data_IF_899804911941
#
_entry.id   IF_899804911941
#
_cell.length_a   1.000
_cell.length_b   1.000
_cell.length_c   1.000
_cell.angle_alpha   90.00
_cell.angle_beta   90.00
_cell.angle_gamma   90.00
#
_symmetry.space_group_name_H-M   'P 1'
#
loop_
_entity.id
_entity.type
_entity.pdbx_description
1 polymer ?
#
# COMPACT_ATOMS: atom_id res chain seq x y z
N UNK A 1 -52.64 -11.56 34.17
CA UNK A 1 -51.58 -11.71 34.81
C UNK A 1 -50.25 -11.04 34.78
N UNK A 2 -50.61 -10.14 35.62
CA UNK A 2 -50.31 -9.58 36.96
C UNK A 2 -48.41 -10.00 37.41
N UNK A 3 -47.87 -8.93 37.39
CA UNK A 3 -47.27 -7.92 38.43
C UNK A 3 -46.45 -8.75 39.38
N UNK A 4 -45.14 -8.31 39.34
CA UNK A 4 -44.27 -7.36 40.02
C UNK A 4 -43.58 -8.23 41.65
N UNK A 5 -42.53 -8.14 41.61
CA UNK A 5 -42.01 -7.70 43.03
C UNK A 5 -40.75 -8.76 43.78
N UNK A 6 -39.92 -8.90 44.66
CA UNK A 6 -38.80 -7.83 45.07
C UNK A 6 -37.84 -8.85 46.20
N UNK A 7 -37.11 -8.54 45.65
CA UNK A 7 -36.00 -8.61 47.32
C UNK A 7 -35.99 -9.76 48.35
N UNK A 8 -35.15 -10.17 49.21
CA UNK A 8 -33.89 -9.60 49.82
C UNK A 8 -33.29 -10.87 50.70
N UNK A 9 -31.96 -10.62 50.94
CA UNK A 9 -30.92 -10.64 52.14
C UNK A 9 -31.38 -12.17 52.70
N UNK A 10 -29.75 -12.90 52.94
CA UNK A 10 -28.94 -12.59 53.71
C UNK A 10 -29.08 -13.80 54.39
N UNK A 11 -27.83 -13.88 55.39
CA UNK A 11 -27.03 -14.86 55.90
C UNK A 11 -26.48 -16.26 55.47
N UNK A 12 -24.95 -16.01 55.88
CA UNK A 12 -24.34 -17.09 56.01
C UNK A 12 -24.39 -17.82 57.70
N UNK A 13 -23.39 -18.45 58.62
CA UNK A 13 -21.97 -18.74 58.07
C UNK A 13 -21.27 -20.07 58.12
N UNK A 14 -19.99 -20.24 58.47
CA UNK A 14 -18.89 -20.89 58.68
C UNK A 14 -18.77 -22.23 58.34
N UNK A 15 -17.59 -22.58 58.09
CA UNK A 15 -16.83 -24.02 58.23
C UNK A 15 -15.91 -24.42 57.69
N UNK A 16 -14.56 -23.60 57.98
CA UNK A 16 -12.91 -24.00 58.65
C UNK A 16 -12.16 -25.33 56.92
N UNK A 17 -11.13 -24.15 56.75
CA UNK A 17 -9.67 -24.58 57.08
C UNK A 17 -9.21 -25.42 55.92
N UNK A 18 -8.16 -25.21 55.15
CA UNK A 18 -6.41 -25.62 55.95
C UNK A 18 -5.86 -24.93 55.53
N UNK A 19 -4.72 -24.93 55.89
CA UNK A 19 -3.57 -24.03 55.96
C UNK A 19 -2.40 -24.08 55.48
N UNK A 20 -1.35 -23.14 55.55
CA UNK A 20 0.17 -23.49 55.31
C UNK A 20 0.66 -22.66 54.38
N UNK A 21 1.60 -21.83 54.03
CA UNK A 21 2.42 -21.20 55.51
C UNK A 21 3.61 -20.29 54.45
N UNK A 22 3.93 -19.26 54.78
CA UNK A 22 5.01 -18.34 55.74
C UNK A 22 6.18 -18.62 55.26
N UNK A 23 6.81 -17.98 54.24
CA UNK A 23 7.00 -16.14 55.61
C UNK A 23 8.32 -15.72 54.65
N UNK A 24 8.29 -14.33 54.03
CA UNK A 24 9.30 -13.48 54.54
C UNK A 24 10.98 -13.32 53.87
N UNK A 25 11.18 -12.54 53.10
CA UNK A 25 11.64 -11.55 52.88
C UNK A 25 13.44 -11.51 53.16
N UNK A 26 13.89 -10.97 52.34
CA UNK A 26 15.03 -9.57 52.87
C UNK A 26 16.23 -9.49 51.91
N UNK A 27 16.19 -7.92 51.29
CA UNK A 27 17.34 -7.18 50.96
C UNK A 27 18.66 -7.57 50.54
N UNK A 28 19.61 -7.08 49.53
CA UNK A 28 20.62 -7.02 50.17
C UNK A 28 21.74 -7.03 48.56
N UNK A 29 22.47 -5.61 48.00
CA UNK A 29 23.60 -5.59 47.88
C UNK A 29 24.30 -6.01 46.45
N UNK A 30 24.40 -5.20 45.58
CA UNK A 30 25.57 -4.84 44.87
C UNK A 30 26.95 -6.19 44.60
N UNK A 31 27.34 -6.28 43.41
CA UNK A 31 28.85 -5.67 43.18
C UNK A 31 29.24 -6.37 41.83
N UNK A 32 29.91 -5.74 41.10
CA UNK A 32 30.85 -5.64 39.93
C UNK A 32 31.17 -7.11 38.97
N UNK A 33 31.31 -7.53 37.99
CA UNK A 33 31.84 -7.06 37.03
C UNK A 33 32.03 -7.25 35.81
N UNK A 34 31.49 -5.94 34.50
CA UNK A 34 32.39 -6.53 33.27
C UNK A 34 32.32 -7.94 31.97
N UNK A 35 31.96 -7.90 31.36
CA UNK A 35 32.01 -7.47 29.82
C UNK A 35 31.20 -7.57 28.50
N UNK A 36 31.22 -6.28 27.90
CA UNK A 36 30.69 -6.11 26.35
C UNK A 36 29.23 -5.73 26.14
N UNK A 37 29.19 -4.47 25.85
CA UNK A 37 27.96 -3.96 24.93
C UNK A 37 27.23 -4.88 24.10
N UNK A 38 26.15 -5.93 24.30
CA UNK A 38 25.29 -5.79 23.14
C UNK A 38 23.83 -5.74 23.68
N UNK A 39 23.87 -3.97 22.75
CA UNK A 39 22.47 -3.70 22.23
C UNK A 39 21.34 -3.95 23.83
N UNK A 40 21.16 -3.28 23.97
CA UNK A 40 20.16 -2.44 25.07
C UNK A 40 18.57 -3.18 24.28
N UNK A 41 18.35 -3.25 23.38
CA UNK A 41 17.23 -3.94 22.14
C UNK A 41 16.68 -5.33 23.03
N UNK A 42 17.40 -6.07 23.25
CA UNK A 42 17.10 -6.83 23.73
C UNK A 42 16.25 -7.42 25.46
N UNK A 43 16.88 -6.11 25.99
CA UNK A 43 16.08 -5.84 27.66
C UNK A 43 14.84 -5.73 27.77
N UNK A 44 14.63 -4.41 26.53
CA UNK A 44 13.50 -3.75 26.89
C UNK A 44 12.17 -5.37 26.43
N UNK A 45 12.60 -5.47 24.92
CA UNK A 45 11.49 -6.72 24.40
C UNK A 45 11.40 -8.22 25.70
N UNK A 46 12.10 -8.04 26.20
CA UNK A 46 11.62 -9.23 26.96
C UNK A 46 10.58 -9.28 28.10
N UNK A 47 10.13 -8.28 28.43
CA UNK A 47 8.89 -8.32 29.28
C UNK A 47 7.51 -8.90 28.75
N UNK A 48 7.48 -9.58 27.23
CA UNK A 48 6.01 -9.46 26.96
C UNK A 48 6.03 -11.41 26.19
N UNK A 49 6.79 -10.99 25.24
CA UNK A 49 7.11 -11.96 24.18
C UNK A 49 7.81 -13.30 23.93
N UNK A 50 7.57 -14.94 23.53
CA UNK A 50 8.43 -15.66 23.59
C UNK A 50 9.56 -15.29 22.68
N UNK A 51 10.89 -16.34 22.89
CA UNK A 51 11.92 -15.97 21.79
C UNK A 51 11.71 -15.94 20.32
N UNK A 52 10.67 -17.01 19.65
CA UNK A 52 10.28 -17.18 18.44
C UNK A 52 9.67 -16.15 18.05
N UNK A 53 8.69 -15.44 18.94
CA UNK A 53 7.84 -14.75 18.67
C UNK A 53 8.30 -12.87 18.33
N UNK A 54 9.40 -13.03 19.35
CA UNK A 54 10.39 -11.51 18.90
C UNK A 54 11.56 -11.62 17.51
N UNK A 55 12.05 -13.06 17.39
CA UNK A 55 12.85 -13.28 16.13
C UNK A 55 11.96 -12.97 15.20
N UNK A 56 10.29 -13.11 14.63
CA UNK A 56 10.10 -13.36 13.73
C UNK A 56 9.25 -11.93 13.98
N UNK A 57 9.02 -10.64 15.19
CA UNK A 57 8.81 -9.22 15.14
C UNK A 57 10.05 -8.63 14.66
N UNK A 58 11.41 -8.71 15.24
CA UNK A 58 12.48 -8.46 14.36
C UNK A 58 13.00 -8.67 13.35
N UNK A 59 12.74 -9.70 12.61
CA UNK A 59 12.72 -9.76 10.86
C UNK A 59 11.55 -9.10 10.16
N UNK A 60 10.40 -9.26 10.70
CA UNK A 60 9.40 -8.23 9.90
C UNK A 60 9.54 -6.87 10.01
N UNK A 61 10.07 -6.59 11.26
CA UNK A 61 10.64 -5.55 11.34
C UNK A 61 11.51 -4.96 10.24
N UNK A 62 13.00 -5.77 10.06
CA UNK A 62 13.79 -5.51 9.20
C UNK A 62 13.50 -5.41 7.99
N UNK A 63 12.54 -5.96 7.63
CA UNK A 63 11.56 -6.44 5.89
C UNK A 63 11.04 -5.04 6.15
N UNK A 64 10.87 -4.85 6.73
CA UNK A 64 9.54 -3.83 7.00
C UNK A 64 10.29 -2.41 6.09
N UNK A 65 11.48 -1.85 7.43
CA UNK A 65 12.29 -1.06 7.37
C UNK A 65 13.01 -0.92 6.09
N UNK A 66 12.45 -1.70 4.95
CA UNK A 66 13.42 -1.60 3.51
C UNK A 66 12.59 -1.05 2.51
N UNK A 67 11.21 -1.02 3.52
CA UNK A 67 9.87 -0.25 1.98
C UNK A 67 9.88 1.12 1.86
N UNK A 68 10.57 1.90 0.77
CA UNK A 68 10.23 3.14 1.13
C UNK A 68 8.84 3.18 0.27
N UNK A 69 8.35 4.61 0.26
CA UNK A 69 7.09 4.89 -0.51
C UNK A 69 7.13 6.31 -1.30
N UNK A 70 7.02 6.07 -2.62
CA UNK A 70 7.57 7.30 -3.01
C UNK A 70 6.72 8.61 -3.59
N UNK A 71 5.98 9.20 -2.59
CA UNK A 71 5.09 9.78 -2.63
C UNK A 71 5.58 10.86 -3.01
N UNK A 72 6.76 11.55 -3.18
CA UNK A 72 7.27 12.66 -4.47
C UNK A 72 7.21 12.55 -5.91
N UNK A 73 7.79 11.31 -6.08
CA UNK A 73 7.01 10.85 -7.50
C UNK A 73 5.18 10.97 -8.21
N UNK A 74 4.67 10.62 -7.03
CA UNK A 74 3.31 10.65 -7.35
C UNK A 74 2.39 12.41 -7.25
N UNK A 75 3.41 12.85 -6.48
CA UNK A 75 3.08 14.28 -6.11
C UNK A 75 3.51 14.74 -7.65
N UNK A 76 4.39 14.52 -7.99
CA UNK A 76 4.96 15.41 -9.23
C UNK A 76 4.16 15.49 -10.39
N UNK A 77 3.82 13.61 -10.58
CA UNK A 77 2.63 13.31 -11.56
C UNK A 77 1.70 14.04 -11.60
N UNK A 78 1.20 13.99 -10.14
CA UNK A 78 -0.40 14.53 -10.11
C UNK A 78 -0.17 15.99 -10.34
N UNK A 79 1.20 16.88 -9.90
CA UNK A 79 1.16 18.17 -10.43
C UNK A 79 1.38 18.60 -11.72
N UNK A 80 1.63 17.64 -12.90
CA UNK A 80 1.32 17.44 -14.38
C UNK A 80 -0.47 17.37 -14.77
N UNK A 81 -0.84 16.74 -13.96
CA UNK A 81 -2.42 16.43 -14.25
C UNK A 81 -3.71 17.38 -13.45
N UNK A 82 -3.96 18.49 -13.83
CA UNK A 82 -4.59 19.21 -13.15
C UNK A 82 -6.39 19.26 -13.70
N UNK A 83 -7.23 19.62 -12.73
CA UNK A 83 -8.63 19.86 -13.26
C UNK A 83 -8.85 20.97 -13.92
N UNK A 84 -9.70 20.96 -15.12
CA UNK A 84 -9.56 22.13 -16.10
C UNK A 84 -9.77 23.20 -15.50
N UNK A 85 -10.81 23.78 -14.70
CA UNK A 85 -10.76 24.84 -14.36
C UNK A 85 -9.92 25.08 -12.39
N UNK A 86 -9.35 26.72 -12.59
CA UNK A 86 -8.48 26.77 -11.95
C UNK A 86 -8.68 27.15 -10.45
N UNK A 87 -9.63 26.83 -9.88
CA UNK A 87 -10.05 27.00 -8.59
C UNK A 87 -10.56 25.51 -8.54
N UNK A 88 -10.71 24.50 -9.13
CA UNK A 88 -10.77 22.83 -8.82
C UNK A 88 -9.40 22.25 -9.02
N UNK A 89 -8.58 23.19 -8.56
CA UNK A 89 -7.29 22.44 -8.31
C UNK A 89 -6.66 23.00 -6.66
N UNK A 90 -7.58 23.33 -5.76
CA UNK A 90 -7.84 23.12 -4.44
C UNK A 90 -8.89 22.54 -3.84
N UNK A 91 -9.15 21.18 -3.72
CA UNK A 91 -10.27 20.64 -3.57
C UNK A 91 -10.77 20.59 -2.05
N UNK A 92 -12.02 20.59 -1.61
CA UNK A 92 -12.22 20.67 -0.15
C UNK A 92 -13.18 19.43 -0.19
N UNK A 93 -12.49 18.47 0.72
CA UNK A 93 -13.09 17.45 1.53
C UNK A 93 -14.21 17.51 1.88
N UNK A 94 -15.00 16.05 1.95
CA UNK A 94 -15.99 16.08 2.51
C UNK A 94 -16.19 16.61 4.18
N UNK A 95 -15.00 16.10 4.93
CA UNK A 95 -14.38 16.81 6.34
C UNK A 95 -13.98 18.19 6.46
N UNK A 96 -13.94 19.13 5.12
CA UNK A 96 -13.81 20.52 5.12
C UNK A 96 -12.22 20.48 4.75
N UNK A 97 -11.21 19.56 4.42
CA UNK A 97 -9.62 19.76 4.57
C UNK A 97 -9.64 19.92 2.95
N UNK A 98 -8.98 21.42 2.97
CA UNK A 98 -8.58 21.86 1.81
C UNK A 98 -7.50 21.01 0.99
N UNK A 99 -6.93 20.27 0.48
CA UNK A 99 -6.41 19.53 -0.38
C UNK A 99 -6.18 20.03 -1.92
N UNK A 100 -4.86 19.48 -2.18
CA UNK A 100 -4.47 19.53 -4.03
C UNK A 100 -4.36 18.03 -4.32
N UNK A 101 -5.01 17.79 -5.61
CA UNK A 101 -5.33 17.03 -6.41
C UNK A 101 -3.98 15.68 -6.03
N UNK A 102 -2.74 16.49 -6.65
CA UNK A 102 -1.22 15.62 -6.39
C UNK A 102 -1.02 14.98 -5.24
N UNK A 103 -1.60 15.98 -3.99
CA UNK A 103 -1.58 15.15 -2.55
C UNK A 103 -2.39 14.02 -2.41
N UNK A 104 -3.72 13.97 -2.93
CA UNK A 104 -4.39 12.79 -2.59
C UNK A 104 -3.88 12.00 -3.86
N UNK A 105 -3.18 11.47 -5.00
CA UNK A 105 -2.13 10.72 -5.73
C UNK A 105 -1.42 10.59 -4.73
N UNK A 106 -0.51 10.84 -3.68
CA UNK A 106 0.48 10.56 -3.34
C UNK A 106 0.14 9.84 -2.08
N UNK A 107 -0.78 9.81 -1.66
CA UNK A 107 -1.27 9.56 -0.06
C UNK A 107 -2.46 8.39 0.08
N UNK A 108 -3.16 7.97 -0.87
CA UNK A 108 -3.55 7.23 -1.23
C UNK A 108 -3.22 5.88 -1.25
N UNK A 109 -3.59 4.95 -0.80
CA UNK A 109 -3.72 3.61 -1.25
C UNK A 109 -2.29 3.21 -0.27
N UNK A 110 -1.39 4.40 0.32
CA UNK A 110 -0.09 4.00 1.19
C UNK A 110 -0.76 4.45 2.56
N UNK A 111 -0.98 5.55 2.68
CA UNK A 111 -1.64 6.42 3.89
C UNK A 111 -2.71 6.30 4.33
N UNK A 112 -3.62 6.40 3.08
CA UNK A 112 -5.33 6.18 3.82
C UNK A 112 -5.50 4.78 2.72
N UNK A 113 -6.37 3.88 3.55
CA UNK A 113 -7.26 2.75 3.16
C UNK A 113 -7.50 2.08 4.15
N UNK A 114 -8.00 0.80 4.03
CA UNK A 114 -8.39 -0.32 5.03
C UNK A 114 -7.37 -1.56 5.13
N UNK A 115 -6.66 -1.49 5.66
CA UNK A 115 -5.47 -2.40 5.92
C UNK A 115 -6.09 -3.97 5.76
N UNK A 116 -7.15 -4.58 5.72
CA UNK A 116 -7.83 -5.57 6.12
C UNK A 116 -8.61 -6.39 5.12
N UNK A 117 -8.83 -4.69 4.08
CA UNK A 117 -9.46 -4.89 3.23
C UNK A 117 -9.11 -4.63 2.04
N UNK A 118 -8.59 -4.44 1.23
CA UNK A 118 -7.98 -4.03 0.16
C UNK A 118 -9.20 -3.94 -0.63
N UNK A 119 -8.87 -2.94 -1.59
CA UNK A 119 -9.73 -2.64 -2.95
C UNK A 119 -10.19 -3.70 -3.67
N UNK A 120 -9.68 -4.49 -4.17
CA UNK A 120 -9.62 -6.03 -5.23
C UNK A 120 -9.34 -6.87 -3.90
N UNK A 121 -10.06 -7.98 -4.14
CA UNK A 121 -9.73 -9.61 -3.60
C UNK A 121 -8.96 -10.13 -4.80
N UNK A 122 -7.90 -10.23 -4.81
CA UNK A 122 -6.67 -11.27 -5.78
C UNK A 122 -7.94 -12.63 -5.99
N UNK A 123 -8.15 -12.87 -5.59
CA UNK A 123 -8.66 -14.32 -5.21
C UNK A 123 -10.32 -14.50 -5.76
N UNK A 124 -10.71 -13.70 -5.92
CA UNK A 124 -12.44 -13.02 -6.24
C UNK A 124 -12.71 -12.76 -7.64
N UNK A 125 -13.20 -13.54 -8.90
CA UNK A 125 -13.12 -12.94 -10.40
C UNK A 125 -14.19 -11.99 -10.53
N UNK A 126 -15.75 -11.85 -9.38
CA UNK A 126 -16.33 -11.30 -9.78
C UNK A 126 -15.99 -10.52 -8.53
N UNK A 127 -15.75 -10.29 -7.71
CA UNK A 127 -15.22 -9.33 -6.37
C UNK A 127 -16.35 -7.82 -6.40
N UNK A 128 -17.27 -8.49 -5.92
CA UNK A 128 -18.86 -7.57 -5.97
C UNK A 128 -18.57 -6.82 -5.05
N UNK A 129 -17.79 -6.85 -3.89
CA UNK A 129 -17.24 -5.87 -3.32
C UNK A 129 -16.20 -4.85 -3.32
N UNK A 130 -15.74 -4.54 -4.14
CA UNK A 130 -14.52 -3.91 -4.33
C UNK A 130 -15.31 -2.24 -4.61
N UNK A 131 -16.47 -1.87 -5.38
CA UNK A 131 -16.99 -1.09 -4.77
C UNK A 131 -17.18 -0.06 -3.63
N UNK A 132 -17.61 -0.55 -2.76
CA UNK A 132 -18.06 -0.57 -1.12
C UNK A 132 -16.72 -0.35 -0.53
N UNK A 133 -15.38 -1.22 -1.24
CA UNK A 133 -13.99 -1.33 -0.52
C UNK A 133 -13.62 -0.35 -0.86
N UNK A 134 -13.51 0.34 -1.98
CA UNK A 134 -12.56 1.66 -2.39
C UNK A 134 -13.52 2.82 -1.68
N UNK A 135 -14.92 2.97 -1.59
CA UNK A 135 -15.41 4.25 -0.90
C UNK A 135 -15.21 4.11 0.78
N UNK A 136 -14.88 2.91 1.30
CA UNK A 136 -14.16 2.53 2.98
C UNK A 136 -13.13 3.13 2.78
N UNK A 137 -11.76 2.85 2.02
CA UNK A 137 -10.93 3.43 1.81
C UNK A 137 -10.82 5.05 1.57
N UNK A 138 -11.22 5.38 -0.01
CA UNK A 138 -11.66 6.83 0.39
C UNK A 138 -11.72 7.79 1.93
N UNK A 139 -12.85 6.81 2.26
CA UNK A 139 -13.07 7.47 3.30
C UNK A 139 -12.95 7.82 4.72
N UNK A 140 -11.68 6.89 4.60
CA UNK A 140 -10.19 7.10 6.15
C UNK A 140 -9.50 8.36 5.59
N UNK A 141 -10.17 9.02 4.57
CA UNK A 141 -9.44 10.15 4.05
C UNK A 141 -10.35 11.16 3.69
N UNK A 142 -11.25 11.08 3.28
CA UNK A 142 -12.56 12.02 3.00
C UNK A 142 -13.56 12.28 3.90
N UNK A 143 -13.41 11.41 5.07
CA UNK A 143 -14.51 11.34 6.08
C UNK A 143 -13.93 11.31 7.36
N UNK A 144 -12.61 11.64 7.20
CA UNK A 144 -11.67 11.08 8.50
C UNK A 144 -12.57 12.12 9.61
N UNK A 145 -12.02 11.57 11.05
CA UNK A 145 -12.61 11.77 12.12
C UNK A 145 -11.36 13.09 12.61
N UNK A 146 -12.19 14.32 13.53
CA UNK A 146 -10.77 15.51 13.57
C UNK A 146 -9.79 15.32 14.36
N UNK A 147 -9.52 14.35 14.94
CA UNK A 147 -8.43 13.37 15.19
C UNK A 147 -7.30 13.33 14.02
N UNK A 148 -8.08 13.09 13.02
CA UNK A 148 -7.52 12.01 11.75
C UNK A 148 -7.11 13.27 10.77
N UNK A 149 -7.85 14.15 10.93
CA UNK A 149 -7.38 15.43 9.87
C UNK A 149 -6.12 16.06 10.20
N UNK A 150 -5.64 15.82 11.66
CA UNK A 150 -4.36 16.28 12.01
C UNK A 150 -3.30 15.69 11.31
N UNK A 151 -3.17 14.28 10.90
CA UNK A 151 -2.74 13.14 11.11
C UNK A 151 -2.46 13.77 9.05
N UNK A 152 -4.18 13.97 8.60
CA UNK A 152 -4.07 14.42 7.33
C UNK A 152 -3.10 15.38 7.18
N UNK A 153 -3.11 16.47 7.22
CA UNK A 153 -2.08 17.89 7.52
C UNK A 153 -0.70 17.48 7.78
N UNK A 154 -0.51 16.76 8.62
CA UNK A 154 0.76 16.44 8.73
C UNK A 154 1.71 15.61 7.67
N UNK A 155 0.98 14.49 7.36
CA UNK A 155 1.39 13.92 5.61
C UNK A 155 1.32 14.82 4.85
N UNK A 156 0.59 15.85 4.44
CA UNK A 156 0.36 16.70 3.54
C UNK A 156 1.95 17.52 3.51
N UNK A 157 1.97 18.01 4.72
CA UNK A 157 3.01 18.91 4.91
C UNK A 157 4.73 17.88 4.62
N UNK A 158 4.32 16.32 4.72
CA UNK A 158 5.73 15.83 4.04
C UNK A 158 5.64 15.49 2.71
N UNK A 159 4.87 15.09 1.93
CA UNK A 159 4.05 14.69 0.51
C UNK A 159 5.24 15.19 -0.47
N UNK A 160 5.50 16.17 -0.53
CA UNK A 160 6.99 16.69 -2.06
C UNK A 160 8.15 15.88 -0.72
N UNK A 161 8.62 15.27 0.53
CA UNK A 161 9.84 15.49 0.56
C UNK A 161 10.22 13.92 0.77
N UNK A 162 11.67 13.62 0.63
CA UNK A 162 11.86 12.38 0.52
C UNK A 162 12.25 12.10 1.94
N UNK A 163 11.33 11.61 2.75
CA UNK A 163 11.23 11.69 4.58
C UNK A 163 10.60 10.20 4.78
N UNK A 164 12.08 9.95 5.97
CA UNK A 164 12.11 8.28 6.61
C UNK A 164 10.71 7.26 6.56
N UNK A 165 10.87 6.74 6.24
CA UNK A 165 9.83 5.48 6.25
C UNK A 165 9.18 5.94 7.78
N UNK A 166 10.08 5.58 8.76
CA UNK A 166 10.22 5.60 10.03
C UNK A 166 8.96 6.59 10.85
N UNK A 167 9.46 7.89 10.63
CA UNK A 167 8.60 8.72 10.73
C UNK A 167 6.91 9.04 10.12
N UNK A 168 7.44 8.75 8.63
CA UNK A 168 5.93 8.65 7.66
C UNK A 168 4.79 7.70 8.93
N UNK A 169 5.63 6.66 9.23
CA UNK A 169 4.87 5.19 10.16
C UNK A 169 4.51 5.56 11.23
N UNK A 170 5.19 6.41 11.87
CA UNK A 170 5.10 7.30 13.75
C UNK A 170 3.87 8.06 13.18
N UNK A 171 3.76 9.09 12.30
CA UNK A 171 2.66 9.87 11.64
C UNK A 171 1.38 9.35 11.41
N UNK A 172 1.52 7.82 11.25
CA UNK A 172 -0.18 7.16 10.83
C UNK A 172 -0.33 5.98 11.98
N UNK A 173 0.51 6.30 13.10
CA UNK A 173 0.31 6.08 14.92
C UNK A 173 1.02 4.63 15.08
N UNK A 174 2.11 4.55 14.31
CA UNK A 174 3.25 3.91 14.83
C UNK A 174 3.92 4.02 15.58
N UNK A 175 4.81 3.37 16.77
CA UNK A 175 6.07 3.52 17.46
C UNK A 175 7.09 2.46 17.12
N UNK A 176 8.16 3.09 17.33
CA UNK A 176 9.54 2.13 16.97
C UNK A 176 10.44 2.68 17.96
N UNK A 177 10.93 1.24 18.47
CA UNK A 177 12.37 0.87 19.00
C UNK A 177 13.57 0.24 18.44
N UNK A 178 15.08 1.05 18.98
CA UNK A 178 15.75 0.54 17.95
C UNK A 178 15.61 0.45 16.58
N UNK A 179 14.77 1.32 15.89
CA UNK A 179 14.49 1.07 14.59
C UNK A 179 13.84 -0.43 14.06
N UNK A 180 12.85 -0.67 15.13
CA UNK A 180 11.76 -1.75 14.85
C UNK A 180 10.67 -0.73 14.98
N UNK A 181 9.91 -1.23 14.13
CA UNK A 181 8.34 -0.93 14.56
C UNK A 181 7.55 -2.25 15.29
N UNK A 182 7.80 -1.74 17.08
CA UNK A 182 7.01 -2.43 17.89
C UNK A 182 5.32 -2.37 17.99
N UNK A 183 4.96 -1.34 17.45
CA UNK A 183 3.94 -0.88 16.62
C UNK A 183 3.25 -0.31 15.42
N UNK A 184 3.22 -1.60 14.43
CA UNK A 184 3.14 -0.64 13.07
C UNK A 184 2.12 0.31 12.66
N UNK A 185 2.37 1.51 12.27
CA UNK A 185 1.12 2.25 11.72
C UNK A 185 0.53 2.07 11.17
N UNK A 186 -0.77 2.83 10.17
CA UNK A 186 -1.59 2.54 9.33
C UNK A 186 -0.98 2.15 7.84
N UNK A 187 -0.15 2.54 7.52
CA UNK A 187 0.81 2.78 6.31
C UNK A 187 1.60 1.33 6.34
N UNK A 188 2.05 1.12 7.69
CA UNK A 188 2.94 -0.22 7.90
C UNK A 188 2.28 -1.53 7.13
N UNK A 189 0.73 -1.16 7.93
CA UNK A 189 0.05 -2.88 7.88
C UNK A 189 -0.73 -2.45 6.45
N UNK A 190 -1.01 -1.00 5.36
CA UNK A 190 -1.77 -0.70 4.07
C UNK A 190 -0.35 -1.82 3.38
N UNK A 191 0.90 -1.57 3.24
CA UNK A 191 2.10 -2.70 2.63
C UNK A 191 1.94 -3.77 2.42
N UNK A 192 1.29 -4.35 3.99
CA UNK A 192 1.28 -5.79 4.18
C UNK A 192 0.00 -6.47 3.52
N UNK A 193 -1.18 -6.04 2.89
CA UNK A 193 -1.92 -6.22 1.94
C UNK A 193 -2.44 -5.35 0.67
N UNK A 194 -1.11 -5.09 -0.30
CA UNK A 194 -1.33 -4.06 -1.05
C UNK A 194 -1.62 -4.70 -2.74
N UNK A 195 -2.47 -5.27 -2.35
CA UNK A 195 -2.32 -6.30 -3.83
C UNK A 195 -3.12 -5.02 -4.93
N UNK A 196 -3.60 -4.42 -3.90
CA UNK A 196 -4.09 -2.77 -5.53
C UNK A 196 -3.23 -2.66 -6.18
N UNK A 197 -1.70 -2.67 -5.35
CA UNK A 197 -0.82 -2.07 -6.56
C UNK A 197 -0.01 -2.42 -7.41
N UNK A 198 -0.44 -3.43 -7.76
CA UNK A 198 -0.03 -4.27 -8.40
C UNK A 198 -0.77 -4.98 -9.77
N UNK A 199 0.02 -4.79 -10.95
CA UNK A 199 -1.39 -5.44 -11.82
C UNK A 199 -1.23 -6.92 -11.39
N UNK A 200 -2.84 -7.21 -12.65
CA UNK A 200 -3.15 -6.67 -13.14
C UNK A 200 -4.27 -5.62 -12.02
N UNK A 201 -4.15 -5.89 -10.75
CA UNK A 201 -5.05 -5.54 -9.79
C UNK A 201 -5.22 -3.95 -9.55
N UNK A 202 -3.88 -3.08 -9.78
CA UNK A 202 -3.32 -1.91 -10.15
C UNK A 202 -4.68 -1.33 -10.79
N UNK A 203 -4.77 -2.00 -12.16
CA UNK A 203 -6.14 -1.36 -13.13
C UNK A 203 -7.09 -1.71 -12.37
N UNK A 204 -7.62 -2.43 -11.92
CA UNK A 204 -9.05 -2.96 -11.65
C UNK A 204 -9.11 -1.92 -10.48
N UNK A 205 -8.37 -1.61 -9.21
CA UNK A 205 -8.66 -0.34 -8.25
C UNK A 205 -8.91 0.97 -9.03
N UNK A 206 -8.13 0.80 -9.98
CA UNK A 206 -8.11 2.15 -10.74
C UNK A 206 -9.83 2.30 -11.48
N UNK A 207 -9.94 1.70 -12.14
CA UNK A 207 -11.29 1.06 -12.92
C UNK A 207 -12.67 1.47 -11.58
N UNK A 208 -12.31 0.78 -10.70
CA UNK A 208 -13.35 0.56 -9.30
C UNK A 208 -13.66 2.32 -8.70
N UNK A 209 -12.39 2.98 -8.97
CA UNK A 209 -12.57 4.32 -8.62
C UNK A 209 -12.91 5.72 -9.11
N UNK A 210 -12.35 4.94 -10.73
CA UNK A 210 -12.72 6.23 -12.03
C UNK A 210 -13.89 6.09 -12.40
N UNK A 211 -14.86 4.64 -12.06
CA UNK A 211 -16.06 4.60 -12.09
C UNK A 211 -17.13 5.15 -11.26
N UNK A 212 -16.95 5.36 -10.16
CA UNK A 212 -17.69 5.74 -8.94
C UNK A 212 -17.16 7.88 -9.23
N UNK A 213 -15.92 8.04 -9.61
CA UNK A 213 -15.67 9.40 -9.58
C UNK A 213 -16.45 10.13 -10.74
N UNK A 214 -16.75 9.60 -11.70
CA UNK A 214 -17.49 9.39 -12.94
C UNK A 214 -18.99 9.76 -12.57
N UNK A 215 -19.43 8.76 -11.60
CA UNK A 215 -20.95 8.58 -11.22
C UNK A 215 -21.13 9.78 -10.35
N UNK A 216 -20.22 10.24 -9.16
CA UNK A 216 -20.45 11.82 -8.29
C UNK A 216 -19.95 12.86 -9.60
N UNK A 217 -19.51 12.96 -10.42
CA UNK A 217 -19.36 13.98 -11.28
C UNK A 217 -20.69 14.07 -12.14
N UNK A 218 -21.21 13.33 -12.23
CA UNK A 218 -22.82 13.47 -12.87
C UNK A 218 -24.18 13.59 -11.55
N UNK A 219 -23.79 13.19 -10.53
CA UNK A 219 -24.48 13.40 -9.63
C UNK A 219 -24.34 15.21 -9.07
N UNK A 220 -22.83 15.48 -9.17
CA UNK A 220 -22.84 17.17 -9.56
C UNK A 220 -23.35 17.86 -10.85
N UNK A 221 -23.24 17.26 -11.65
CA UNK A 221 -23.71 17.93 -12.76
C UNK A 221 -25.38 18.48 -12.85
N UNK A 222 -26.04 17.36 -11.89
CA UNK A 222 -27.44 17.28 -11.46
C UNK A 222 -27.83 18.11 -10.01
N UNK A 223 -27.18 18.87 -9.50
CA UNK A 223 -27.39 19.45 -8.45
C UNK A 223 -28.16 20.90 -8.27
N UNK A 224 -28.74 21.14 -7.52
CA UNK A 224 -30.02 22.47 -7.79
C UNK A 224 -28.81 23.86 -7.13
N UNK A 225 -28.35 23.78 -6.46
CA UNK A 225 -27.41 24.82 -6.24
C UNK A 225 -25.98 24.87 -6.74
N UNK A 226 -25.25 26.33 -7.20
CA UNK A 226 -23.49 26.12 -7.38
C UNK A 226 -22.64 25.28 -6.21
N UNK A 227 -23.35 25.65 -5.07
CA UNK A 227 -22.74 25.31 -3.94
C UNK A 227 -22.67 23.51 -4.10
N UNK A 228 -23.74 23.15 -3.77
CA UNK A 228 -23.50 21.49 -3.82
C UNK A 228 -22.95 20.50 -4.96
N UNK A 229 -23.04 21.64 -6.22
CA UNK A 229 -22.43 21.10 -7.46
C UNK A 229 -20.82 21.00 -7.60
N UNK A 230 -20.26 22.58 -6.48
CA UNK A 230 -19.00 22.58 -6.36
C UNK A 230 -18.61 21.62 -5.63
N UNK A 231 -19.44 20.89 -4.43
CA UNK A 231 -19.09 20.29 -3.21
C UNK A 231 -18.67 18.76 -4.22
N UNK A 232 -20.12 18.43 -5.00
CA UNK A 232 -19.77 17.37 -5.66
C UNK A 232 -19.05 17.00 -6.29
N UNK A 233 -18.61 18.16 -7.28
CA UNK A 233 -17.74 18.11 -8.20
C UNK A 233 -16.27 17.97 -7.33
N UNK A 234 -15.99 18.41 -6.54
CA UNK A 234 -15.08 18.18 -5.76
C UNK A 234 -14.49 16.77 -4.99
N UNK A 235 -15.87 16.34 -4.27
CA UNK A 235 -15.29 15.16 -4.20
C UNK A 235 -15.52 14.12 -5.64
N UNK A 236 -15.80 14.29 -6.27
CA UNK A 236 -15.45 13.33 -8.00
C UNK A 236 -14.23 13.11 -7.90
N UNK A 237 -13.72 14.73 -8.13
CA UNK A 237 -12.08 14.85 -8.55
C UNK A 237 -11.46 14.15 -7.44
N UNK A 238 -11.85 14.10 -6.08
CA UNK A 238 -10.67 13.93 -4.47
C UNK A 238 -10.77 12.08 -5.08
N UNK A 239 -11.99 11.33 -5.33
CA UNK A 239 -12.13 9.82 -5.76
C UNK A 239 -11.33 9.48 -6.71
N UNK A 240 -11.23 10.74 -7.90
CA UNK A 240 -10.37 10.78 -9.48
C UNK A 240 -9.29 10.60 -8.38
N UNK A 241 -8.46 11.61 -7.77
CA UNK A 241 -6.97 11.29 -7.13
C UNK A 241 -6.84 10.08 -6.53
N UNK A 242 -7.57 9.64 -5.78
CA UNK A 242 -7.23 8.33 -5.02
C UNK A 242 -7.10 7.56 -5.95
N UNK A 243 -8.56 7.45 -7.24
CA UNK A 243 -8.03 5.78 -7.83
C UNK A 243 -6.77 6.25 -8.53
N UNK A 244 -6.25 7.36 -9.18
CA UNK A 244 -4.84 7.53 -9.88
C UNK A 244 -3.92 7.33 -9.33
N UNK A 245 -3.40 6.99 -7.93
CA UNK A 245 -2.53 6.74 -7.09
C UNK A 245 -2.29 5.10 -7.77
N UNK A 246 -3.51 3.90 -7.95
CA UNK A 246 -3.67 2.72 -8.65
C UNK A 246 -2.80 2.99 -10.24
N UNK A 247 -3.61 3.97 -10.62
CA UNK A 247 -2.94 4.19 -11.94
C UNK A 247 -1.74 4.47 -12.36
N UNK A 248 -0.91 5.26 -11.30
CA UNK A 248 0.24 6.02 -11.24
C UNK A 248 1.31 4.66 -10.85
N UNK A 249 0.69 3.79 -10.05
CA UNK A 249 1.41 2.49 -10.07
C UNK A 249 1.81 1.87 -10.66
N UNK A 250 0.73 1.57 -11.76
CA UNK A 250 0.78 0.61 -13.25
C UNK A 250 1.79 1.09 -14.28
N UNK A 251 2.52 2.22 -14.11
CA UNK A 251 3.15 2.59 -14.60
C UNK A 251 4.99 2.36 -14.37
N UNK A 252 4.76 2.10 -13.00
CA UNK A 252 6.09 1.65 -12.09
C UNK A 252 6.48 0.22 -12.40
N UNK A 253 7.75 -0.15 -13.21
CA UNK A 253 7.87 -1.26 -13.47
C UNK A 253 8.07 -2.65 -12.55
N UNK A 254 8.20 -1.97 -11.15
CA UNK A 254 8.37 -3.37 -10.44
C UNK A 254 6.79 -3.66 -9.94
N UNK A 255 5.75 -2.77 -10.32
CA UNK A 255 3.93 -2.80 -10.08
C UNK A 255 3.63 -3.62 -11.42
N UNK A 256 4.45 -4.08 -12.49
CA UNK A 256 2.96 -5.11 -13.81
C UNK A 256 3.63 -6.05 -13.85
N UNK A 257 4.63 -7.05 -13.29
CA UNK A 257 4.44 -8.15 -13.36
C UNK A 257 5.43 -8.69 -12.48
N UNK A 258 5.03 -8.40 -11.20
CA UNK A 258 5.59 -9.02 -9.62
C UNK A 258 3.83 -9.78 -8.90
N UNK A 259 4.35 -11.08 -9.08
CA UNK A 259 3.19 -11.88 -8.58
C UNK A 259 2.69 -11.64 -6.85
N UNK A 260 2.20 -10.81 -6.66
CA UNK A 260 2.07 -10.50 -5.19
C UNK A 260 1.32 -11.08 -4.83
N UNK A 261 0.17 -11.25 -5.08
CA UNK A 261 -1.08 -12.22 -4.60
C UNK A 261 -0.35 -13.70 -3.97
N UNK A 262 0.15 -14.42 -5.54
CA UNK A 262 0.66 -15.64 -5.42
C UNK A 262 2.10 -15.81 -4.54
N UNK A 263 2.46 -14.46 -4.64
CA UNK A 263 3.93 -14.62 -3.46
C UNK A 263 3.08 -14.72 -2.08
N UNK A 264 2.12 -13.83 -1.55
CA UNK A 264 1.52 -14.08 -0.44
C UNK A 264 1.03 -15.04 0.14
N UNK A 265 0.51 -16.11 -1.22
CA UNK A 265 0.09 -17.50 -0.45
C UNK A 265 1.23 -18.38 -1.04
N UNK A 266 1.90 -18.39 -1.74
CA UNK A 266 3.19 -19.43 -1.35
C UNK A 266 4.12 -19.49 -0.21
N UNK A 267 3.71 -18.37 1.27
CA UNK A 267 4.80 -18.32 1.95
C UNK A 267 3.98 -18.77 2.92
N UNK A 268 4.51 -19.63 4.05
CA UNK A 268 4.11 -20.02 5.38
C UNK A 268 3.94 -18.54 6.40
N UNK A 269 4.39 -17.71 6.03
CA UNK A 269 4.41 -16.31 6.63
C UNK A 269 4.51 -15.39 5.54
N UNK A 270 3.36 -14.90 5.64
CA UNK A 270 2.46 -13.51 4.63
C UNK A 270 3.98 -12.59 4.54
N UNK A 271 4.85 -12.56 5.71
CA UNK A 271 6.11 -11.26 5.42
C UNK A 271 7.22 -12.16 4.29
N UNK A 272 7.02 -13.18 4.53
CA UNK A 272 8.26 -13.56 3.74
C UNK A 272 7.81 -12.99 2.11
N UNK A 273 6.43 -13.60 1.92
CA UNK A 273 6.15 -13.41 0.48
C UNK A 273 6.46 -11.78 0.17
N UNK A 274 5.89 -10.94 1.51
CA UNK A 274 6.18 -9.44 1.38
C UNK A 274 7.30 -9.28 0.91
N UNK A 275 8.40 -9.35 1.61
CA UNK A 275 9.76 -9.38 1.21
C UNK A 275 10.25 -9.94 0.12
N UNK A 276 9.69 -11.24 -0.62
CA UNK A 276 10.11 -11.90 -2.00
C UNK A 276 9.61 -11.02 -3.05
N UNK A 277 8.28 -10.23 -2.91
CA UNK A 277 7.44 -9.53 -3.61
C UNK A 277 8.50 -8.04 -3.77
N UNK A 278 8.70 -7.61 -3.14
CA UNK A 278 9.86 -6.41 -2.57
C UNK A 278 11.02 -6.16 -3.49
N UNK A 279 11.42 -7.56 -3.21
CA UNK A 279 12.97 -8.23 -3.95
C UNK A 279 12.95 -8.15 -5.36
N UNK A 280 11.27 -8.59 -6.24
CA UNK A 280 11.26 -8.58 -7.67
C UNK A 280 10.90 -7.31 -7.85
N UNK A 281 10.13 -6.57 -7.09
CA UNK A 281 9.52 -5.29 -7.17
C UNK A 281 10.84 -4.46 -7.58
N UNK A 282 12.03 -4.36 -6.24
CA UNK A 282 13.02 -3.34 -6.34
C UNK A 282 13.92 -3.23 -7.99
N UNK A 283 13.94 -5.18 -8.19
CA UNK A 283 15.02 -5.30 -9.04
C UNK A 283 14.10 -4.88 -10.79
N UNK A 284 12.94 -5.18 -10.83
CA UNK A 284 12.54 -4.58 -12.22
C UNK A 284 12.50 -2.56 -12.14
N UNK A 285 12.04 -2.11 -10.88
CA UNK A 285 12.20 -0.68 -10.67
C UNK A 285 13.59 -0.22 -10.95
N UNK A 286 14.59 -1.03 -10.09
CA UNK A 286 15.81 -0.30 -10.41
C UNK A 286 16.84 -0.49 -12.20
N UNK A 287 16.36 -1.71 -12.65
CA UNK A 287 16.73 -2.67 -14.03
C UNK A 287 15.99 -1.87 -15.29
N UNK A 288 14.67 -1.53 -14.65
CA UNK A 288 13.64 -1.05 -15.54
C UNK A 288 12.97 -2.39 -16.22
N UNK A 289 12.22 -2.28 -17.00
CA UNK A 289 11.44 -3.36 -18.17
C UNK A 289 11.01 -2.71 -19.83
N UNK A 290 11.58 -3.15 -20.33
CA UNK A 290 10.85 -2.84 -21.83
C UNK A 290 9.49 -3.03 -22.23
N UNK A 291 8.43 -2.13 -22.27
CA UNK A 291 7.07 -2.03 -22.09
C UNK A 291 6.57 -2.09 -23.15
N UNK A 292 5.39 -2.26 -23.74
CA UNK A 292 4.57 -1.77 -24.58
C UNK A 292 2.92 -1.83 -24.08
N UNK A 293 2.27 -0.75 -25.20
CA UNK A 293 0.94 -0.87 -24.47
C UNK A 293 -0.21 -1.23 -25.72
N UNK A 294 -1.50 -1.07 -25.46
CA UNK A 294 -2.58 -1.23 -26.57
C UNK A 294 -2.37 -0.37 -27.87
N UNK A 295 -2.01 0.72 -27.99
CA UNK A 295 -1.67 1.66 -29.30
C UNK A 295 -0.68 1.29 -29.55
N UNK A 296 0.17 0.61 -28.90
CA UNK A 296 1.64 -0.25 -29.63
C UNK A 296 2.73 1.00 -29.42
N UNK A 297 2.88 1.73 -28.55
CA UNK A 297 4.04 2.51 -27.93
C UNK A 297 4.57 1.89 -27.41
N UNK A 298 6.26 1.83 -27.22
CA UNK A 298 7.15 1.02 -26.97
C UNK A 298 8.06 1.99 -25.71
N UNK A 299 8.22 1.47 -24.78
CA UNK A 299 9.07 2.43 -24.11
C UNK A 299 9.97 1.71 -23.18
N UNK A 300 10.73 2.19 -22.07
CA UNK A 300 11.54 1.26 -21.18
C UNK A 300 10.82 1.93 -19.44
N UNK A 301 9.89 1.29 -19.09
CA UNK A 301 9.07 1.75 -17.42
C UNK A 301 10.51 1.61 -16.53
N UNK A 302 11.13 2.07 -15.42
CA UNK A 302 11.62 2.45 -14.35
C UNK A 302 10.07 1.88 -13.21
N UNK A 303 10.57 1.73 -12.08
CA UNK A 303 10.19 1.67 -10.81
C UNK A 303 10.13 3.06 -9.84
N UNK A 304 9.95 2.85 -8.48
CA UNK A 304 9.91 3.87 -7.75
C UNK A 304 11.39 4.15 -7.72
N UNK A 305 11.21 5.64 -6.90
CA UNK A 305 12.31 6.85 -6.78
C UNK A 305 13.20 6.72 -8.48
N UNK A 306 12.99 6.55 -9.63
CA UNK A 306 13.34 6.53 -10.93
C UNK A 306 12.47 6.95 -12.08
N UNK A 307 11.12 7.89 -11.65
CA UNK A 307 10.52 8.27 -12.35
C UNK A 307 10.82 8.90 -13.72
N UNK A 308 12.32 10.17 -13.23
CA UNK A 308 12.49 10.97 -14.41
C UNK A 308 13.90 10.15 -15.13
N UNK A 309 14.25 8.68 -14.85
CA UNK A 309 15.08 8.56 -15.22
C UNK A 309 14.44 7.84 -17.18
N UNK A 310 13.24 7.61 -17.45
CA UNK A 310 12.32 7.64 -18.80
C UNK A 310 11.43 8.80 -18.91
N UNK A 311 12.08 9.66 -19.77
CA UNK A 311 11.26 10.99 -20.01
C UNK A 311 9.53 10.42 -20.51
N UNK A 312 10.01 8.73 -21.43
CA UNK A 312 9.07 8.75 -22.30
C UNK A 312 7.40 8.08 -21.17
N UNK A 313 8.17 6.87 -20.22
CA UNK A 313 7.05 6.68 -19.33
C UNK A 313 6.66 7.76 -18.49
N UNK A 314 7.16 8.71 -18.26
CA UNK A 314 6.77 10.09 -17.27
C UNK A 314 5.58 11.00 -17.93
N UNK A 315 5.91 10.89 -19.63
CA UNK A 315 4.61 11.10 -20.71
C UNK A 315 3.30 10.42 -20.55
N UNK A 316 3.69 9.66 -20.53
CA UNK A 316 2.71 8.46 -20.70
C UNK A 316 1.51 8.33 -19.63
N UNK A 317 2.64 8.06 -17.89
CA UNK A 317 1.37 8.59 -17.25
C UNK A 317 0.85 9.30 -16.87
N UNK A 318 1.45 10.72 -17.49
CA UNK A 318 0.75 12.12 -17.48
C UNK A 318 -0.04 12.11 -17.96
N UNK A 319 -0.38 11.65 -19.31
CA UNK A 319 -0.88 11.63 -20.28
C UNK A 319 -2.35 10.49 -19.93
N UNK A 320 -2.32 9.79 -19.26
CA UNK A 320 -3.23 8.78 -18.92
C UNK A 320 -3.89 9.15 -18.20
N UNK A 321 -3.15 9.74 -16.63
CA UNK A 321 -4.08 10.65 -15.21
C UNK A 321 -4.71 11.97 -15.99
N UNK A 322 -4.13 12.70 -16.74
CA UNK A 322 -4.71 14.22 -17.65
C UNK A 322 -6.11 13.45 -18.57
N UNK A 323 -6.14 12.58 -19.08
CA UNK A 323 -7.38 11.91 -19.82
C UNK A 323 -8.30 11.67 -18.57
N UNK A 324 -8.10 10.68 -17.62
CA UNK A 324 -8.58 10.40 -16.60
C UNK A 324 -9.77 11.53 -15.71
N UNK A 325 -9.05 12.39 -15.31
CA UNK A 325 -9.37 14.21 -15.33
C UNK A 325 -10.20 14.55 -15.80
N UNK A 326 -9.71 14.52 -17.31
CA UNK A 326 -10.66 15.13 -18.26
C UNK A 326 -12.29 14.80 -17.89
N UNK A 327 -12.24 13.20 -18.35
CA UNK A 327 -13.37 11.76 -18.39
C UNK A 327 -14.07 12.26 -16.95
N UNK A 328 -13.37 12.49 -16.12
CA UNK A 328 -14.36 13.46 -14.79
C UNK A 328 -15.39 14.39 -14.87
N UNK A 329 -14.45 15.67 -16.05
CA UNK A 329 -14.85 16.85 -16.08
C UNK A 329 -16.23 16.75 -17.32
N UNK A 330 -15.86 16.17 -18.16
CA UNK A 330 -16.97 15.27 -19.57
C UNK A 330 -18.18 15.10 -19.02
N UNK A 331 -17.80 13.91 -17.81
CA UNK A 331 -18.90 13.18 -17.23
C UNK A 331 -20.07 14.15 -16.45
N UNK A 332 -19.29 15.52 -15.58
CA UNK A 332 -20.43 16.59 -15.07
C UNK A 332 -20.59 17.47 -16.29
N UNK A 333 -19.79 17.84 -17.29
CA UNK A 333 -20.52 18.65 -18.15
C UNK A 333 -21.79 17.95 -19.15
N UNK A 334 -21.69 16.83 -19.33
CA UNK A 334 -23.05 16.11 -19.82
C UNK A 334 -22.96 14.54 -19.43
N UNK A 335 -24.62 15.11 -18.18
CA UNK A 335 -24.65 13.72 -17.28
C UNK A 335 -24.40 12.41 -17.97
N UNK A 336 -25.16 12.35 -19.19
CA UNK A 336 -25.44 11.54 -20.29
C UNK A 336 -24.49 10.78 -20.99
N UNK A 337 -23.56 11.72 -20.96
CA UNK A 337 -22.39 10.80 -22.13
C UNK A 337 -21.49 9.70 -21.83
N UNK A 338 -21.80 9.02 -23.11
CA UNK A 338 -20.78 7.77 -22.45
C UNK A 338 -19.27 7.54 -22.54
N UNK A 339 -18.51 7.70 -21.40
CA UNK A 339 -17.06 8.16 -21.54
C UNK A 339 -16.72 6.69 -22.41
N UNK A 340 -15.70 6.80 -22.99
CA UNK A 340 -14.49 5.97 -23.51
C UNK A 340 -13.69 5.68 -22.67
N UNK A 341 -13.75 4.99 -21.35
CA UNK A 341 -12.59 4.47 -20.52
C UNK A 341 -11.36 3.70 -21.15
N UNK A 342 -11.18 3.20 -22.18
CA UNK A 342 -10.31 2.57 -23.43
C UNK A 342 -9.28 4.28 -23.32
N UNK A 343 -9.48 5.00 -23.67
CA UNK A 343 -8.48 6.45 -23.87
C UNK A 343 -7.68 6.37 -22.68
N UNK A 344 -7.95 6.09 -21.34
CA UNK A 344 -6.95 5.62 -20.48
C UNK A 344 -6.40 4.41 -20.42
N UNK A 345 -6.77 3.44 -20.14
CA UNK A 345 -6.18 2.11 -20.17
C UNK A 345 -5.61 1.68 -21.11
N UNK A 346 -6.10 1.81 -22.08
CA UNK A 346 -5.10 1.51 -23.55
C UNK A 346 -3.57 2.03 -23.24
N UNK A 347 -3.26 2.79 -22.47
CA UNK A 347 -1.78 3.24 -22.49
C UNK A 347 -1.16 2.99 -21.29
N UNK A 348 -1.91 2.05 -20.36
CA UNK A 348 -1.38 1.37 -19.43
C UNK A 348 -0.30 0.47 -20.48
N UNK A 349 1.13 0.13 -19.46
CA UNK A 349 2.42 -0.23 -20.30
C UNK A 349 1.55 -2.22 -19.76
N UNK A 350 2.34 -3.18 -20.21
CA UNK A 350 2.62 -4.45 -20.31
C UNK A 350 3.67 -4.57 -20.48
N UNK A 351 4.33 -5.80 -20.15
CA UNK A 351 5.63 -6.08 -20.56
C UNK A 351 5.91 -6.70 -22.34
N UNK A 352 6.79 -5.86 -22.71
CA UNK A 352 6.91 -6.25 -24.43
C UNK A 352 7.63 -7.79 -24.28
N UNK A 353 6.53 -8.87 -25.31
CA UNK A 353 7.51 -10.00 -25.02
C UNK A 353 8.08 -10.24 -26.36
N UNK A 354 8.11 -9.65 -26.98
CA UNK A 354 9.06 -9.11 -28.50
C UNK A 354 10.23 -8.56 -27.83
N UNK A 355 10.58 -7.42 -26.84
CA UNK A 355 11.51 -7.55 -26.85
C UNK A 355 12.38 -8.02 -25.87
N UNK A 356 13.80 -8.16 -25.53
CA UNK A 356 14.39 -8.43 -24.78
C UNK A 356 14.78 -7.69 -23.28
N UNK A 357 13.61 -8.57 -22.40
CA UNK A 357 13.77 -8.34 -20.78
C UNK A 357 14.40 -9.23 -20.09
N UNK A 358 14.54 -8.46 -18.71
CA UNK A 358 15.72 -9.12 -17.85
C UNK A 358 14.58 -10.82 -17.20
N UNK A 359 14.90 -11.80 -17.24
CA UNK A 359 14.22 -12.89 -16.58
C UNK A 359 13.69 -12.73 -15.52
N UNK A 360 12.67 -12.25 -14.91
CA UNK A 360 11.77 -12.19 -13.91
C UNK A 360 12.07 -13.39 -12.77
N UNK A 361 12.66 -12.27 -11.37
CA UNK A 361 12.91 -13.14 -10.13
C UNK A 361 11.86 -14.17 -9.72
N UNK A 362 10.35 -14.02 -9.60
CA UNK A 362 9.43 -14.96 -9.70
C UNK A 362 8.29 -14.57 -11.06
N UNK A 363 7.42 -15.82 -11.16
CA UNK A 363 6.91 -16.19 -12.57
C UNK A 363 5.41 -16.52 -12.09
N UNK A 364 4.52 -17.03 -12.42
CA UNK A 364 3.58 -17.69 -12.41
C UNK A 364 3.76 -18.35 -13.97
N UNK A 365 3.82 -19.97 -13.74
CA UNK A 365 3.93 -20.29 -14.95
C UNK A 365 2.81 -21.37 -15.58
N UNK A 366 2.42 -21.30 -17.02
CA UNK A 366 1.14 -21.75 -18.00
C UNK A 366 0.53 -22.89 -16.75
N UNK A 367 1.12 -23.70 -16.06
CA UNK A 367 0.76 -24.20 -14.95
C UNK A 367 0.02 -24.41 -13.70
N UNK A 368 0.16 -22.82 -13.71
CA UNK A 368 -0.41 -22.11 -12.23
C UNK A 368 0.48 -22.08 -11.05
N UNK A 369 1.76 -22.98 -11.06
CA UNK A 369 2.72 -22.86 -10.57
C UNK A 369 3.46 -21.44 -10.33
N UNK A 370 4.22 -21.03 -9.06
CA UNK A 370 4.85 -20.16 -8.83
C UNK A 370 6.35 -20.66 -8.81
N UNK A 371 6.98 -19.73 -10.34
CA UNK A 371 8.73 -20.38 -10.13
C UNK A 371 9.48 -19.15 -9.84
N UNK A 372 10.73 -19.87 -9.43
CA UNK A 372 11.72 -18.74 -8.60
C UNK A 372 13.09 -18.88 -9.93
N UNK A 373 13.57 -17.88 -10.17
CA UNK A 373 14.91 -17.68 -11.18
C UNK A 373 15.73 -18.67 -10.80
N UNK A 374 16.55 -19.98 -11.28
CA UNK A 374 17.58 -20.80 -10.88
C UNK A 374 18.56 -19.36 -10.24
N UNK A 375 19.17 -18.66 -11.35
CA UNK A 375 20.68 -18.16 -10.77
C UNK A 375 19.76 -16.67 -10.44
N UNK A 376 19.84 -16.33 -8.93
CA UNK A 376 19.20 -15.06 -8.30
C UNK A 376 19.98 -14.01 -8.93
N UNK A 377 21.55 -14.23 -8.86
CA UNK A 377 22.02 -13.31 -9.75
C UNK A 377 22.03 -12.94 -10.98
N UNK A 378 22.14 -13.75 -11.73
CA UNK A 378 22.14 -13.39 -13.69
C UNK A 378 20.77 -13.45 -13.68
N UNK A 379 20.28 -12.29 -14.52
CA UNK A 379 19.36 -11.16 -15.02
C UNK A 379 18.91 -11.95 -16.08
N UNK A 380 19.60 -12.76 -16.97
CA UNK A 380 19.47 -12.88 -18.16
C UNK A 380 19.29 -14.81 -17.67
N UNK A 381 19.34 -15.57 -16.92
CA UNK A 381 18.99 -16.71 -16.38
C UNK A 381 17.48 -16.97 -16.76
N UNK A 382 17.57 -17.77 -17.70
CA UNK A 382 16.02 -18.30 -18.36
C UNK A 382 15.12 -18.97 -17.51
N UNK A 383 16.67 -20.43 -16.84
CA UNK A 383 15.85 -21.07 -16.02
C UNK A 383 15.39 -21.22 -14.80
N UNK A 384 14.20 -21.84 -14.04
CA UNK A 384 13.54 -21.61 -13.09
C UNK A 384 13.38 -22.97 -12.24
N UNK A 385 13.41 -22.85 -10.58
CA UNK A 385 12.60 -24.21 -10.21
C UNK A 385 11.50 -23.71 -9.53
N UNK A 386 10.58 -24.70 -9.25
CA UNK A 386 9.27 -24.64 -8.71
C UNK A 386 9.35 -25.63 -7.25
N UNK A 387 10.68 -25.88 -6.90
CA UNK A 387 10.81 -26.33 -5.16
C UNK A 387 11.53 -25.55 -4.62
N UNK A 388 10.72 -24.57 -4.26
CA UNK A 388 11.40 -24.02 -3.44
C UNK A 388 11.26 -23.12 -2.28
N UNK A 389 11.55 -22.82 -1.14
CA UNK A 389 10.79 -22.61 0.23
C UNK A 389 10.94 -21.24 0.36
N UNK A 390 10.09 -20.39 0.76
CA UNK A 390 9.78 -19.19 1.46
C UNK A 390 10.94 -18.37 2.01
N UNK A 391 11.23 -19.08 3.07
CA UNK A 391 12.27 -18.90 4.35
C UNK A 391 13.78 -19.06 3.63
N UNK A 392 13.77 -20.20 3.20
CA UNK A 392 15.34 -20.22 2.53
C UNK A 392 16.15 -19.36 1.40
N UNK A 393 14.69 -18.84 0.44
CA UNK A 393 14.71 -17.75 -0.66
C UNK A 393 14.95 -16.50 0.14
N UNK A 394 14.03 -16.03 1.11
CA UNK A 394 13.98 -14.95 1.84
C UNK A 394 15.54 -14.86 2.36
N UNK A 395 16.19 -15.63 2.64
CA UNK A 395 17.66 -15.62 3.49
C UNK A 395 19.17 -15.71 2.31
N UNK A 396 18.84 -16.04 0.92
CA UNK A 396 19.19 -16.08 0.22
C UNK A 396 19.38 -14.71 -0.60
N UNK A 397 18.46 -14.30 -0.64
CA UNK A 397 18.41 -12.90 -1.02
C UNK A 397 19.11 -11.35 0.00
N UNK A 398 18.73 -12.15 1.10
CA UNK A 398 18.79 -11.06 2.14
C UNK A 398 20.58 -11.03 1.98
N UNK A 399 21.02 -11.96 1.87
CA UNK A 399 22.60 -12.06 2.32
C UNK A 399 23.71 -12.05 0.75
N UNK A 400 23.08 -12.85 -0.18
CA UNK A 400 23.72 -13.11 -1.65
C UNK A 400 23.38 -12.55 -2.43
N UNK A 401 22.01 -11.73 -2.78
CA UNK A 401 21.90 -10.97 -3.80
C UNK A 401 22.34 -9.56 -4.14
N UNK A 402 23.25 -10.46 -5.73
CA UNK A 402 24.09 -9.53 -6.12
C UNK A 402 23.49 -9.42 -7.65
N UNK A 403 22.38 -9.11 -8.26
CA UNK A 403 22.32 -9.14 -9.78
C UNK A 403 23.21 -8.69 -10.44
N UNK A 404 23.45 -9.46 -11.54
CA UNK A 404 24.48 -8.84 -12.50
C UNK A 404 23.59 -9.45 -14.03
N UNK A 405 24.05 -8.67 -15.22
CA UNK A 405 23.85 -9.00 -16.86
C UNK A 405 22.46 -8.27 -17.19
N UNK A 406 22.16 -7.14 -16.87
CA UNK A 406 20.61 -6.64 -17.04
C UNK A 406 20.95 -6.43 -18.91
N UNK A 407 19.66 -6.80 -19.03
CA UNK A 407 19.40 -6.82 -20.71
C UNK A 407 19.16 -5.28 -21.11
N UNK A 408 18.56 -4.36 -19.62
CA UNK A 408 17.90 -3.32 -20.23
C UNK A 408 19.39 -2.32 -19.44
#
# INVERSE_FOLDING_TARGET
MSLNLAEEQDEGPAGTTWNSGIQKSIDGLTSCATLQQRSGIGKEINLIFSKRKQDEIIRTARLLRKMPFASPEHVDIGKRAQPEKLEDRQLILPNGVRIKFEHIVALAGDFYGIPKAPIIDPFDEEDAGRQKRFMAAFNTMARAPDDEVEELRMLIAIADKDTETRKQDEITGGKWIGGVPVKPGRMLKLAMNNHDHFLPHARSAYLTGHQLALGKAREASQANTEEEKTKLLHEAYAMEAFACHFLTDSFASGHIRTPRAELGKATNLHVDGHYLSKCMHDEDGKFGLRVTNIRGDKWIAYGDEMLHKSEDNFKHVVEAIQKSVNQVYEAYQDPNKVINIAEVTNIIPFVDNEEKNNYPLFQVKPDGKLHRRSNINDLQDANTISNWRGLSTVTKLSVQYKPKNSAI
#
